data_IF_422571599066
#
_entry.id   IF_422571599066
#
_cell.length_a   1.000
_cell.length_b   1.000
_cell.length_c   1.000
_cell.angle_alpha   90.00
_cell.angle_beta   90.00
_cell.angle_gamma   90.00
#
_symmetry.space_group_name_H-M   'P 1'
#
loop_
_entity.id
_entity.type
_entity.pdbx_description
1 polymer ?
#
# COMPACT_ATOMS: atom_id res chain seq x y z
N UNK A 1 7.23 32.68 2.46
CA UNK A 1 6.78 31.92 1.56
C UNK A 1 6.19 31.72 0.79
N UNK A 2 6.95 31.03 -0.30
CA UNK A 2 6.45 31.50 -1.80
C UNK A 2 5.15 30.55 -2.30
N UNK A 3 4.24 31.11 -2.59
CA UNK A 3 2.91 30.82 -2.84
C UNK A 3 3.00 30.32 -4.37
N UNK A 4 2.73 28.84 -4.83
CA UNK A 4 3.04 28.19 -5.66
C UNK A 4 1.98 29.21 -6.86
N UNK A 5 2.57 30.06 -7.34
CA UNK A 5 1.65 31.09 -8.52
C UNK A 5 0.69 30.58 -9.58
N UNK A 6 1.23 29.26 -9.88
CA UNK A 6 0.11 28.82 -10.67
C UNK A 6 0.76 27.08 -11.09
N UNK A 7 -0.43 26.35 -11.47
CA UNK A 7 -0.37 25.26 -11.64
C UNK A 7 -0.40 25.26 -13.25
N UNK A 8 0.10 24.37 -13.53
CA UNK A 8 -0.29 23.99 -14.96
C UNK A 8 -0.51 22.33 -15.22
N UNK A 9 -1.46 22.38 -16.40
CA UNK A 9 -1.67 21.35 -16.89
C UNK A 9 -1.06 19.77 -17.05
N UNK A 10 -0.63 18.73 -16.85
CA UNK A 10 -0.38 17.48 -16.96
C UNK A 10 -0.25 17.10 -18.28
N UNK A 11 0.93 17.01 -19.00
CA UNK A 11 0.96 16.30 -20.71
C UNK A 11 1.78 14.56 -20.44
N UNK A 12 0.91 13.94 -20.82
CA UNK A 12 1.59 12.56 -20.37
C UNK A 12 2.12 11.81 -21.95
N UNK A 13 1.78 12.52 -22.70
CA UNK A 13 2.67 12.43 -24.04
C UNK A 13 4.06 12.89 -24.29
N UNK A 14 4.26 13.95 -23.11
CA UNK A 14 5.64 14.71 -23.04
C UNK A 14 5.61 14.71 -21.88
N UNK A 15 6.91 13.70 -21.65
CA UNK A 15 7.18 13.19 -20.50
C UNK A 15 8.80 13.97 -20.22
N UNK A 16 9.40 14.21 -18.36
CA UNK A 16 10.37 14.68 -17.97
C UNK A 16 11.37 13.95 -17.67
N UNK A 17 10.75 12.78 -17.06
CA UNK A 17 10.90 10.93 -16.88
C UNK A 17 10.52 10.19 -17.21
N UNK A 18 10.60 9.02 -18.05
CA UNK A 18 10.27 7.85 -18.05
C UNK A 18 9.58 7.17 -17.44
N UNK A 19 10.62 7.23 -16.30
CA UNK A 19 10.48 6.10 -14.98
C UNK A 19 9.25 6.42 -14.67
N UNK A 20 8.32 7.75 -14.59
CA UNK A 20 7.17 8.07 -14.17
C UNK A 20 6.19 7.47 -14.45
N UNK A 21 6.41 6.94 -16.06
CA UNK A 21 5.62 6.41 -16.77
C UNK A 21 5.21 4.94 -16.39
N UNK A 22 6.29 4.56 -16.22
CA UNK A 22 7.08 2.69 -15.75
C UNK A 22 6.17 2.88 -14.66
N UNK A 23 6.62 3.49 -13.77
CA UNK A 23 5.95 3.32 -12.15
C UNK A 23 4.13 3.57 -12.06
N UNK A 24 4.48 4.18 -12.84
CA UNK A 24 2.42 4.42 -12.92
C UNK A 24 1.88 3.14 -13.73
N UNK A 25 2.40 2.68 -14.47
CA UNK A 25 1.81 1.93 -15.09
C UNK A 25 1.79 0.83 -14.40
N UNK A 26 2.68 0.36 -13.92
CA UNK A 26 3.21 -0.55 -12.34
C UNK A 26 2.20 -0.84 -11.53
N UNK A 27 2.28 0.54 -11.24
CA UNK A 27 1.24 1.15 -9.55
C UNK A 27 -0.05 0.06 -9.99
N UNK A 28 -0.53 1.00 -11.10
CA UNK A 28 -1.87 0.84 -11.57
C UNK A 28 -2.11 -0.55 -12.35
N UNK A 29 -1.38 -1.41 -12.92
CA UNK A 29 -1.52 -2.51 -13.35
C UNK A 29 -1.12 -3.78 -11.89
N UNK A 30 -0.88 -3.41 -11.13
CA UNK A 30 -0.51 -4.41 -9.68
C UNK A 30 -1.74 -3.69 -8.71
N UNK A 31 -3.01 -2.96 -9.25
CA UNK A 31 -4.02 -2.81 -8.08
C UNK A 31 -4.67 -4.50 -7.61
N UNK A 32 -4.95 -4.25 -6.43
CA UNK A 32 -5.64 -5.29 -5.96
C UNK A 32 -6.58 -4.75 -4.75
N UNK A 33 -7.02 -6.01 -4.49
CA UNK A 33 -8.59 -5.57 -3.32
C UNK A 33 -8.38 -6.81 -2.38
N UNK A 34 -8.30 -6.70 -1.07
CA UNK A 34 -8.22 -7.93 -0.37
C UNK A 34 -9.57 -8.77 -0.28
N UNK A 35 -10.55 -8.42 -0.70
CA UNK A 35 -11.90 -9.15 -0.89
C UNK A 35 -11.60 -10.84 -2.17
N UNK A 36 -10.62 -10.31 -2.82
CA UNK A 36 -10.27 -11.20 -3.70
C UNK A 36 -9.63 -12.42 -3.40
N UNK A 37 -8.66 -12.24 -1.96
CA UNK A 37 -7.80 -13.59 -1.44
C UNK A 37 -8.74 -14.00 -0.38
N UNK A 38 -9.07 -15.44 -0.61
CA UNK A 38 -10.03 -16.42 -0.02
C UNK A 38 -9.49 -16.38 1.51
N UNK A 39 -9.35 -15.30 1.94
CA UNK A 39 -8.34 -16.34 3.57
C UNK A 39 -9.37 -16.91 4.22
N UNK A 40 -10.52 -17.37 4.22
CA UNK A 40 -11.28 -18.40 4.75
C UNK A 40 -10.71 -19.38 4.46
N UNK A 41 -9.72 -19.69 3.26
CA UNK A 41 -9.64 -21.42 3.33
C UNK A 41 -7.89 -21.40 4.09
N UNK A 42 -7.51 -20.56 4.74
CA UNK A 42 -6.26 -20.75 6.08
C UNK A 42 -6.91 -20.95 7.38
N UNK A 43 -8.03 -21.01 7.72
CA UNK A 43 -8.71 -21.45 8.70
C UNK A 43 -7.95 -22.75 9.32
N UNK A 44 -8.18 -23.90 8.82
CA UNK A 44 -7.20 -25.01 9.62
C UNK A 44 -5.79 -24.93 9.84
N UNK A 45 -5.16 -24.08 8.84
CA UNK A 45 -3.80 -23.79 9.18
C UNK A 45 -3.73 -23.17 10.25
N UNK A 46 -4.14 -22.13 10.56
CA UNK A 46 -4.51 -21.00 11.35
C UNK A 46 -4.94 -21.92 12.84
N UNK A 47 -5.76 -23.16 12.55
CA UNK A 47 -6.29 -23.75 13.93
C UNK A 47 -4.84 -24.74 14.69
N UNK A 48 -4.12 -25.06 13.33
CA UNK A 48 -2.60 -25.66 13.79
C UNK A 48 -1.83 -25.05 15.12
N UNK A 49 -1.73 -24.18 14.93
CA UNK A 49 -0.76 -23.17 15.63
C UNK A 49 -0.99 -23.00 17.15
N UNK A 50 -0.13 -22.89 18.07
CA UNK A 50 -0.26 -22.62 19.57
C UNK A 50 -0.40 -21.16 19.61
N UNK A 51 -0.99 -21.17 21.22
CA UNK A 51 -1.47 -20.13 21.48
C UNK A 51 -0.57 -18.39 21.07
N UNK A 52 1.04 -18.93 21.63
CA UNK A 52 1.97 -18.01 21.37
C UNK A 52 2.30 -17.85 19.95
N UNK A 53 2.09 -18.29 18.86
CA UNK A 53 2.82 -18.43 17.49
C UNK A 53 1.26 -17.24 16.87
N UNK A 54 0.31 -17.62 17.23
CA UNK A 54 -1.47 -16.82 17.34
C UNK A 54 -0.79 -15.46 17.63
N UNK A 55 -0.43 -15.60 19.05
CA UNK A 55 -0.64 -14.02 19.70
C UNK A 55 0.99 -12.98 18.52
N UNK A 56 1.41 -13.68 18.79
CA UNK A 56 2.98 -13.11 17.52
C UNK A 56 2.37 -12.59 16.67
N UNK A 57 1.68 -13.18 15.38
CA UNK A 57 1.02 -12.92 14.18
C UNK A 57 -0.06 -11.91 14.46
N UNK A 58 -0.80 -11.87 15.34
CA UNK A 58 -1.60 -10.69 15.58
C UNK A 58 -0.89 -9.12 15.74
N UNK A 59 0.28 -9.56 16.77
CA UNK A 59 1.24 -8.45 16.93
C UNK A 59 1.70 -7.99 15.43
N UNK A 60 2.35 -8.48 15.19
CA UNK A 60 3.26 -8.55 13.84
C UNK A 60 2.00 -7.22 13.05
N UNK A 61 1.02 -8.20 12.20
CA UNK A 61 0.11 -7.12 11.50
C UNK A 61 -0.37 -6.29 11.96
N UNK A 62 -0.75 -6.39 13.34
CA UNK A 62 -1.32 -5.33 13.98
C UNK A 62 0.35 -3.79 14.26
N UNK A 63 1.51 -4.48 14.23
CA UNK A 63 2.41 -3.40 13.85
C UNK A 63 2.76 -2.42 12.26
N UNK A 64 2.07 -3.58 11.69
CA UNK A 64 2.35 -3.32 9.88
C UNK A 64 1.19 -1.97 9.86
N UNK A 65 -0.27 -2.82 10.49
CA UNK A 65 -0.99 -1.80 9.93
C UNK A 65 -0.98 -0.37 10.93
N UNK A 66 -0.23 -0.44 11.54
CA UNK A 66 -0.04 1.21 11.91
C UNK A 66 1.10 1.40 11.15
N UNK A 67 1.73 1.01 10.72
CA UNK A 67 2.99 1.69 10.02
C UNK A 67 2.36 2.43 8.49
N UNK A 68 1.75 1.25 7.74
CA UNK A 68 0.69 1.69 6.77
C UNK A 68 -0.24 2.79 7.06
N UNK A 69 -0.91 2.86 8.13
CA UNK A 69 -1.60 4.53 8.54
C UNK A 69 -1.20 5.41 8.70
N UNK A 70 0.39 5.04 9.03
CA UNK A 70 1.27 6.27 9.34
C UNK A 70 1.30 6.94 8.05
N UNK A 71 2.21 6.03 6.94
CA UNK A 71 2.45 6.11 5.50
C UNK A 71 1.37 6.67 4.68
N UNK A 72 -0.25 6.07 4.89
CA UNK A 72 -1.21 6.41 3.75
C UNK A 72 -1.73 7.84 4.50
N UNK A 73 -1.37 8.87 6.00
CA UNK A 73 -1.99 9.75 6.18
C UNK A 73 -0.56 10.84 6.31
N UNK A 74 0.32 11.00 6.91
CA UNK A 74 1.23 11.78 6.99
C UNK A 74 2.17 10.92 5.52
N UNK A 75 2.93 10.42 5.67
CA UNK A 75 4.11 9.65 4.94
C UNK A 75 4.20 10.47 3.13
N UNK A 76 2.80 9.78 2.48
CA UNK A 76 2.89 9.74 1.22
C UNK A 76 2.54 11.47 1.08
N UNK A 77 2.31 12.56 1.79
CA UNK A 77 1.62 13.81 1.89
C UNK A 77 2.69 14.75 2.31
N UNK A 78 3.99 14.62 2.43
CA UNK A 78 4.89 15.32 2.19
C UNK A 78 5.93 15.66 1.09
#
# INVERSE_FOLDING_TARGET
>A
MKLIDRVSAINWNRLQDEKDAEVWDRLTGNFWLPEKVPVSNDIPSWNTLTAGEKQLTMRVFTGLTLLDTIQGTVGRSA
#
